data_IF_875487555756
#
_entry.id   IF_875487555756
#
_cell.length_a   1.000
_cell.length_b   1.000
_cell.length_c   1.000
_cell.angle_alpha   90.00
_cell.angle_beta   90.00
_cell.angle_gamma   90.00
#
_symmetry.space_group_name_H-M   'P 1'
#
loop_
_entity.id
_entity.type
_entity.pdbx_description
1 polymer ?
#
# COMPACT_ATOMS: atom_id res chain seq x y z
N UNK A 1 -1.63 -20.67 25.53
CA UNK A 1 -2.62 -19.96 24.86
C UNK A 1 -1.84 -18.86 23.29
N UNK A 2 -2.04 -19.41 22.50
CA UNK A 2 -1.81 -18.81 21.32
C UNK A 2 -2.17 -17.61 20.71
N UNK A 3 -2.15 -16.57 20.78
CA UNK A 3 -3.20 -15.18 20.34
C UNK A 3 -2.83 -15.41 19.01
N UNK A 4 -3.71 -15.57 17.82
CA UNK A 4 -3.25 -15.61 16.26
C UNK A 4 -3.27 -14.22 16.13
N UNK A 5 -2.52 -13.57 15.73
CA UNK A 5 -2.19 -11.91 15.18
C UNK A 5 -2.25 -12.23 13.86
N UNK A 6 -3.26 -12.19 13.52
CA UNK A 6 -3.66 -11.62 12.25
C UNK A 6 -2.89 -11.12 11.26
N UNK A 7 -2.01 -11.69 10.67
CA UNK A 7 -1.04 -11.03 9.55
C UNK A 7 -1.23 -9.14 9.20
N UNK A 8 -0.12 -8.87 9.47
CA UNK A 8 -0.61 -7.78 9.52
C UNK A 8 -0.08 -7.55 7.99
N UNK A 9 -1.61 -6.51 7.45
CA UNK A 9 -2.09 -6.31 5.98
C UNK A 9 -1.01 -5.02 5.82
N UNK A 10 -0.39 -5.69 4.79
CA UNK A 10 0.93 -4.82 4.23
C UNK A 10 0.63 -3.90 2.72
N UNK A 11 0.90 -3.35 2.45
CA UNK A 11 0.62 -2.30 1.28
C UNK A 11 0.18 -2.80 -0.39
N UNK A 12 1.30 -3.61 -0.47
CA UNK A 12 0.82 -4.76 -1.45
C UNK A 12 -0.21 -6.00 -1.31
N UNK A 13 -0.97 -6.09 -0.05
CA UNK A 13 -1.93 -7.47 0.29
C UNK A 13 -3.03 -7.53 -0.59
N UNK A 14 -4.05 -6.38 -0.87
CA UNK A 14 -4.99 -6.15 -1.67
C UNK A 14 -4.59 -5.97 -3.01
N UNK A 15 -3.27 -6.75 -3.48
CA UNK A 15 -2.80 -6.09 -5.40
C UNK A 15 -2.87 -7.93 -6.00
N UNK A 16 -3.15 -7.60 -7.98
CA UNK A 16 -3.12 -8.88 -8.18
C UNK A 16 -1.86 -9.45 -8.62
N UNK A 17 -1.85 -11.12 -8.68
CA UNK A 17 -0.65 -11.74 -9.29
C UNK A 17 0.30 -10.56 -10.35
N UNK A 18 1.45 -10.04 -10.47
CA UNK A 18 1.74 -9.44 -11.69
C UNK A 18 2.29 -8.17 -11.91
N UNK A 19 1.23 -6.99 -10.27
CA UNK A 19 1.12 -5.94 -9.94
C UNK A 19 2.80 -5.29 -10.67
N UNK A 20 3.45 -4.25 -10.52
CA UNK A 20 4.22 -3.22 -10.87
C UNK A 20 3.95 -2.07 -9.57
N UNK A 21 5.15 -1.82 -9.47
CA UNK A 21 5.29 -0.38 -8.80
C UNK A 21 6.53 -0.25 -7.94
N UNK A 22 7.09 0.57 -6.76
CA UNK A 22 7.92 1.24 -6.51
C UNK A 22 7.38 2.04 -5.28
N UNK A 23 8.18 2.53 -4.10
CA UNK A 23 8.22 2.84 -2.81
C UNK A 23 9.46 3.95 -3.16
N UNK A 24 8.85 5.15 -2.86
CA UNK A 24 10.02 6.12 -2.35
C UNK A 24 10.57 6.38 -1.34
N UNK A 25 11.12 7.13 -0.79
CA UNK A 25 11.49 8.41 0.20
C UNK A 25 10.12 8.80 0.65
N UNK A 26 9.90 9.48 2.03
CA UNK A 26 8.66 10.36 2.71
C UNK A 26 7.46 9.98 2.50
N UNK A 27 7.42 7.94 2.36
CA UNK A 27 6.08 7.57 2.60
C UNK A 27 5.08 7.64 1.00
N UNK A 28 5.80 8.14 -0.31
CA UNK A 28 5.58 8.18 -1.52
C UNK A 28 5.18 6.64 -2.09
N UNK A 29 4.34 6.69 -2.70
CA UNK A 29 4.05 5.21 -3.56
C UNK A 29 3.18 5.12 -4.95
N UNK A 30 3.90 4.56 -5.74
CA UNK A 30 3.03 4.28 -7.16
C UNK A 30 2.83 3.40 -7.39
N UNK A 31 1.55 2.30 -7.44
CA UNK A 31 1.03 1.02 -7.21
C UNK A 31 0.32 0.33 -8.68
N UNK A 32 0.77 0.02 -10.08
CA UNK A 32 -0.33 -0.09 -11.04
C UNK A 32 -0.58 -1.70 -11.12
N UNK A 33 -2.00 -2.01 -10.84
CA UNK A 33 -2.53 -3.27 -11.14
C UNK A 33 -3.30 -2.88 -12.85
N UNK A 34 -2.38 -4.01 -13.62
CA UNK A 34 -3.18 -3.95 -14.49
C UNK A 34 -4.34 -4.93 -14.92
N UNK A 35 -4.49 -5.92 -14.52
CA UNK A 35 -5.39 -6.71 -14.65
C UNK A 35 -6.59 -5.79 -13.81
N UNK A 36 -6.57 -5.21 -12.61
CA UNK A 36 -7.73 -4.54 -12.37
C UNK A 36 -7.51 -3.19 -12.87
N UNK A 37 -6.70 -2.76 -13.94
CA UNK A 37 -6.59 -1.54 -14.52
C UNK A 37 -7.29 -0.44 -13.43
N UNK A 38 -6.33 -0.68 -12.49
CA UNK A 38 -6.30 0.50 -11.69
C UNK A 38 -5.14 1.33 -11.47
N UNK A 39 -4.49 2.10 -10.89
CA UNK A 39 -3.34 2.89 -10.63
C UNK A 39 -3.46 3.85 -9.46
N UNK A 40 -2.70 3.19 -8.23
CA UNK A 40 -2.44 3.33 -7.20
C UNK A 40 -1.37 4.43 -7.03
N UNK A 41 -1.43 5.89 -6.73
CA UNK A 41 -0.48 6.65 -6.53
C UNK A 41 -0.77 7.80 -5.07
N UNK A 42 -0.25 7.81 -3.99
CA UNK A 42 0.14 8.25 -2.98
C UNK A 42 1.28 9.48 -2.88
N UNK A 43 0.97 10.39 -2.85
CA UNK A 43 1.87 11.98 -2.78
C UNK A 43 1.66 12.39 -1.02
N UNK A 44 2.75 12.63 -0.65
CA UNK A 44 2.44 13.05 0.76
C UNK A 44 3.86 13.75 0.95
N UNK A 45 3.84 14.67 1.32
CA UNK A 45 4.43 15.23 1.91
C UNK A 45 5.21 15.66 3.69
N UNK A 46 6.05 14.46 3.78
CA UNK A 46 6.48 14.32 5.33
C UNK A 46 7.81 13.71 5.27
N UNK A 47 8.24 14.75 6.51
CA UNK A 47 9.85 14.75 6.75
C UNK A 47 9.84 13.68 7.33
N UNK A 48 8.95 13.43 8.65
CA UNK A 48 9.01 12.07 9.65
C UNK A 48 8.89 11.19 8.92
N UNK A 49 8.85 10.46 7.77
CA UNK A 49 9.01 9.38 7.15
C UNK A 49 10.01 9.02 6.39
N UNK A 50 11.20 8.50 7.04
CA UNK A 50 12.23 7.58 6.51
C UNK A 50 11.93 6.44 5.35
N UNK A 51 12.57 5.62 5.56
CA UNK A 51 12.09 4.69 5.17
C UNK A 51 9.89 4.50 5.50
N UNK A 52 9.33 4.02 4.96
CA UNK A 52 7.23 3.96 4.86
C UNK A 52 7.32 3.13 4.65
N UNK A 53 8.11 1.34 4.63
CA UNK A 53 7.41 0.42 3.86
C UNK A 53 7.06 -0.40 4.95
N UNK A 54 5.71 -0.93 4.86
CA UNK A 54 4.62 -1.70 5.79
C UNK A 54 4.24 -0.06 7.06
N UNK A 55 4.23 1.34 6.89
CA UNK A 55 4.11 2.45 7.00
C UNK A 55 2.17 2.36 7.36
N UNK A 56 1.73 3.10 8.46
CA UNK A 56 0.40 2.37 8.16
C UNK A 56 -0.78 3.30 7.47
N UNK A 57 0.11 4.55 7.42
CA UNK A 57 -0.74 5.39 6.06
C UNK A 57 -0.63 4.74 4.59
N UNK A 58 0.43 3.73 4.69
CA UNK A 58 0.47 3.57 3.26
C UNK A 58 -0.40 1.95 2.94
N UNK A 59 -0.79 1.30 4.20
CA UNK A 59 -1.42 0.48 4.10
C UNK A 59 -2.98 0.96 4.35
N UNK A 60 -3.41 1.73 5.36
CA UNK A 60 -4.39 2.18 5.07
C UNK A 60 -4.76 2.95 3.81
N UNK A 61 -3.77 3.80 3.18
CA UNK A 61 -4.66 4.60 1.84
C UNK A 61 -4.73 3.14 0.77
N UNK A 62 -3.87 1.87 0.61
CA UNK A 62 -4.13 0.79 -0.05
C UNK A 62 -5.19 0.37 0.18
N UNK A 63 -5.94 -0.30 1.67
CA UNK A 63 -6.92 -0.55 1.63
C UNK A 63 -8.17 -0.43 1.55
N UNK A 64 -8.41 1.60 1.59
CA UNK A 64 -8.89 2.18 1.49
C UNK A 64 -9.57 2.43 -0.24
N UNK A 65 -8.41 2.64 -0.88
CA UNK A 65 -8.00 2.86 -2.21
C UNK A 65 -8.77 1.60 -2.87
N UNK A 66 -8.31 0.18 -2.43
CA UNK A 66 -8.92 -0.65 -3.42
C UNK A 66 -10.18 -1.08 -3.35
N UNK A 67 -10.81 -0.28 -2.09
CA UNK A 67 -12.08 -0.98 -1.41
C UNK A 67 -13.04 0.11 -2.41
N UNK A 68 -12.60 1.18 -2.65
CA UNK A 68 -13.23 2.02 -3.24
C UNK A 68 -13.31 2.39 -4.77
N UNK A 69 -12.16 1.55 -5.20
CA UNK A 69 -12.24 1.31 -6.96
C UNK A 69 -12.34 -0.17 -7.52
N UNK A 70 -13.98 0.05 -7.93
CA UNK A 70 -14.21 -1.55 -8.53
C UNK A 70 -13.67 -2.12 -9.62
#
# INVERSE_FOLDING_TARGET
MFRSLSPKKIATYDLTPGMLGAAGAWGIQALIDPVKKVAYVLMIQRTDLGNADGSEVRCAFQSSAASAVK
#
